data_IF_581099072408
#
_entry.id   IF_581099072408
#
_cell.length_a   1.000
_cell.length_b   1.000
_cell.length_c   1.000
_cell.angle_alpha   90.00
_cell.angle_beta   90.00
_cell.angle_gamma   90.00
#
_symmetry.space_group_name_H-M   'P 1'
#
loop_
_entity.id
_entity.type
_entity.pdbx_description
1 polymer ?
#
# COMPACT_ATOMS: atom_id res chain seq x y z
N UNK A 1 5.83 -12.60 48.74
CA UNK A 1 5.52 -11.90 47.76
C UNK A 1 5.11 -13.25 46.77
N UNK A 2 3.68 -13.10 46.83
CA UNK A 2 2.84 -14.25 45.45
C UNK A 2 3.92 -14.68 44.32
N UNK A 3 4.54 -15.54 44.40
CA UNK A 3 4.63 -16.19 42.64
C UNK A 3 3.67 -15.98 41.95
N UNK A 4 3.52 -15.02 40.97
CA UNK A 4 2.60 -15.33 39.92
C UNK A 4 3.11 -16.78 39.18
N UNK A 5 1.70 -17.40 38.91
CA UNK A 5 1.92 -18.43 38.23
C UNK A 5 2.11 -17.89 36.90
N UNK A 6 3.01 -18.80 35.94
CA UNK A 6 3.15 -18.44 34.77
C UNK A 6 1.70 -18.80 33.91
N UNK A 7 1.64 -17.69 33.13
CA UNK A 7 0.24 -17.54 32.23
C UNK A 7 -0.13 -18.84 31.62
N UNK A 8 0.91 -19.41 31.07
CA UNK A 8 1.04 -20.90 30.29
C UNK A 8 1.41 -21.85 31.05
N UNK A 9 0.98 -22.05 32.58
CA UNK A 9 1.67 -23.18 32.95
C UNK A 9 0.17 -24.13 32.75
N UNK A 10 -0.77 -24.31 32.06
CA UNK A 10 -1.65 -24.75 31.68
C UNK A 10 -1.44 -25.75 30.71
N UNK A 11 -1.26 -26.88 30.44
CA UNK A 11 -1.14 -27.55 29.12
C UNK A 11 -2.31 -27.52 28.48
N UNK A 12 -3.33 -27.17 29.04
CA UNK A 12 -4.78 -27.07 27.84
C UNK A 12 -4.16 -25.45 26.93
N UNK A 13 -3.96 -24.33 27.67
CA UNK A 13 -3.74 -23.25 27.31
C UNK A 13 -2.46 -23.52 26.13
N UNK A 14 -1.52 -24.63 26.58
CA UNK A 14 -0.12 -24.38 25.65
C UNK A 14 -0.59 -24.51 24.39
N UNK A 15 -1.52 -26.00 24.60
CA UNK A 15 -2.12 -26.72 22.96
C UNK A 15 -2.87 -25.61 22.12
N UNK A 16 -3.51 -24.82 22.95
CA UNK A 16 -4.32 -23.82 22.63
C UNK A 16 -3.63 -22.89 21.68
N UNK A 17 -2.25 -22.25 22.12
CA UNK A 17 -1.79 -21.30 21.49
C UNK A 17 -1.42 -22.06 20.47
N UNK A 18 -0.23 -23.42 20.55
CA UNK A 18 0.46 -23.72 19.33
C UNK A 18 -0.66 -23.84 18.01
N UNK A 19 -1.95 -24.28 18.52
CA UNK A 19 -2.80 -25.05 17.06
C UNK A 19 -3.53 -23.34 16.51
N UNK A 20 -3.21 -22.08 17.58
CA UNK A 20 -3.94 -21.01 17.10
C UNK A 20 -2.19 -20.02 15.86
N UNK A 21 -1.21 -20.59 16.16
CA UNK A 21 0.11 -20.02 15.88
C UNK A 21 -0.31 -20.74 14.99
N UNK A 22 0.06 -21.88 14.54
CA UNK A 22 -0.17 -23.33 13.48
C UNK A 22 -0.93 -23.34 12.42
N UNK A 23 -1.83 -22.24 12.77
CA UNK A 23 -3.06 -21.70 12.01
C UNK A 23 -3.09 -20.61 11.22
N UNK A 24 -1.80 -19.90 11.54
CA UNK A 24 -1.31 -18.30 10.72
C UNK A 24 -1.73 -17.25 11.56
N UNK A 25 -2.31 -17.75 12.85
CA UNK A 25 -2.70 -16.47 13.90
C UNK A 25 -1.17 -15.79 14.29
N UNK A 26 -1.32 -14.07 14.50
CA UNK A 26 0.19 -13.98 14.33
C UNK A 26 0.35 -13.67 15.92
N UNK A 27 1.63 -13.43 16.67
CA UNK A 27 2.10 -13.46 17.90
C UNK A 27 1.11 -12.26 19.04
N UNK A 28 0.57 -10.97 18.00
CA UNK A 28 -0.20 -10.28 18.87
C UNK A 28 -1.39 -10.45 18.68
N UNK A 29 -2.37 -11.59 18.07
CA UNK A 29 -3.59 -12.07 17.52
C UNK A 29 -3.39 -13.27 18.60
N UNK A 30 -2.43 -13.83 19.38
CA UNK A 30 -2.64 -14.67 20.00
C UNK A 30 -2.41 -13.64 21.55
N UNK A 31 -1.71 -12.90 21.61
CA UNK A 31 -1.18 -12.23 23.14
C UNK A 31 -2.74 -11.79 22.97
N UNK A 32 -3.37 -11.14 22.56
CA UNK A 32 -4.83 -10.39 22.36
C UNK A 32 -5.87 -11.37 22.82
N UNK A 33 -5.85 -12.53 22.45
CA UNK A 33 -6.70 -13.70 22.48
C UNK A 33 -6.21 -14.04 23.93
N UNK A 34 -5.18 -14.04 24.75
CA UNK A 34 -5.17 -14.72 25.67
C UNK A 34 -5.30 -13.64 27.34
N UNK A 35 -5.24 -12.41 26.64
CA UNK A 35 -4.99 -11.12 27.62
C UNK A 35 -3.29 -10.84 28.00
N UNK A 36 -2.56 -11.76 27.18
CA UNK A 36 -1.03 -11.32 27.60
C UNK A 36 -0.35 -10.66 26.70
N UNK A 37 0.91 -10.22 27.07
CA UNK A 37 2.18 -9.60 26.29
C UNK A 37 2.62 -10.09 24.99
N UNK A 38 2.63 -9.85 24.06
CA UNK A 38 3.64 -10.73 22.52
C UNK A 38 5.04 -11.47 23.19
N UNK A 39 5.59 -10.97 23.72
CA UNK A 39 6.89 -11.32 24.44
C UNK A 39 6.65 -12.73 25.47
N UNK A 40 5.51 -13.04 25.91
CA UNK A 40 4.76 -13.63 27.14
C UNK A 40 4.56 -15.47 26.05
N UNK A 41 4.04 -14.65 24.94
CA UNK A 41 3.39 -15.47 23.99
C UNK A 41 4.72 -16.11 23.30
N UNK A 42 5.59 -15.42 22.36
CA UNK A 42 6.94 -15.66 22.20
C UNK A 42 7.81 -16.66 23.27
N UNK A 43 7.77 -16.52 24.56
CA UNK A 43 8.59 -17.05 25.49
C UNK A 43 8.09 -18.66 25.77
N UNK A 44 6.28 -18.85 25.59
CA UNK A 44 5.81 -19.59 25.95
C UNK A 44 6.06 -20.74 24.65
N UNK A 45 6.54 -19.88 23.18
CA UNK A 45 6.13 -20.96 21.84
C UNK A 45 7.32 -21.20 22.02
N UNK A 46 8.94 -20.68 22.62
CA UNK A 46 10.31 -21.09 22.42
C UNK A 46 10.08 -22.53 23.63
N UNK A 47 9.53 -22.19 24.65
CA UNK A 47 9.61 -23.51 25.75
C UNK A 47 8.86 -24.55 25.08
N UNK A 48 8.55 -24.58 24.03
CA UNK A 48 7.42 -25.61 23.60
C UNK A 48 8.18 -25.82 21.95
N UNK A 49 9.33 -25.59 21.82
CA UNK A 49 10.90 -25.85 20.89
C UNK A 49 9.77 -25.31 19.59
N UNK A 50 8.61 -24.55 19.30
CA UNK A 50 8.13 -24.04 18.28
C UNK A 50 9.16 -22.52 17.99
N UNK A 51 9.55 -22.88 16.48
CA UNK A 51 10.42 -21.32 15.48
C UNK A 51 9.20 -20.94 15.45
N UNK A 52 9.40 -19.48 16.67
CA UNK A 52 8.91 -17.96 15.92
C UNK A 52 9.54 -17.33 14.61
N UNK A 53 8.73 -17.64 13.75
CA UNK A 53 8.86 -16.54 12.63
C UNK A 53 9.90 -15.40 12.89
N UNK A 54 10.87 -15.57 12.68
CA UNK A 54 12.32 -14.20 12.59
C UNK A 54 11.51 -13.34 12.43
N UNK A 55 11.03 -12.14 13.51
CA UNK A 55 10.29 -10.14 13.09
C UNK A 55 11.29 -10.24 11.42
N UNK A 56 10.14 -10.09 10.77
CA UNK A 56 10.43 -9.60 9.13
C UNK A 56 9.31 -10.19 8.39
N UNK A 57 8.45 -11.34 8.46
CA UNK A 57 7.50 -11.52 8.04
C UNK A 57 6.25 -10.60 7.83
N UNK A 58 6.29 -9.51 7.95
CA UNK A 58 5.45 -9.14 7.21
C UNK A 58 5.01 -9.48 5.90
N UNK A 59 4.26 -10.54 6.23
CA UNK A 59 3.62 -11.10 5.14
C UNK A 59 2.33 -10.15 5.19
N UNK A 60 2.97 -9.07 3.93
CA UNK A 60 2.19 -7.78 3.63
C UNK A 60 0.94 -8.09 3.36
N UNK A 61 -0.34 -7.55 4.23
CA UNK A 61 -1.72 -8.62 3.96
C UNK A 61 -2.06 -8.52 2.61
N UNK A 62 -2.55 -10.00 2.68
CA UNK A 62 -2.58 -10.36 1.24
C UNK A 62 -3.44 -9.40 0.36
N UNK A 63 -3.02 -8.66 -0.41
CA UNK A 63 -3.79 -7.44 -1.12
C UNK A 63 -4.86 -8.07 -2.00
N UNK A 64 -5.89 -7.36 -1.76
CA UNK A 64 -7.76 -7.71 -2.26
C UNK A 64 -7.18 -7.76 -3.57
N UNK A 65 -7.45 -8.96 -4.03
CA UNK A 65 -7.10 -9.18 -5.95
C UNK A 65 -8.45 -8.48 -6.48
N UNK A 66 -8.56 -6.85 -6.83
CA UNK A 66 -9.61 -5.99 -7.12
C UNK A 66 -9.25 -6.97 -8.83
N UNK A 67 -9.86 -7.76 -9.31
CA UNK A 67 -10.10 -8.55 -10.63
C UNK A 67 -10.14 -7.06 -11.73
N UNK A 68 -9.20 -6.79 -12.45
CA UNK A 68 -9.66 -5.90 -13.61
C UNK A 68 -9.34 -6.84 -14.85
N UNK A 69 -10.36 -6.58 -15.49
CA UNK A 69 -10.15 -7.06 -16.63
C UNK A 69 -9.04 -6.86 -17.51
N UNK A 70 -8.09 -7.93 -18.09
CA UNK A 70 -6.75 -7.57 -18.62
C UNK A 70 -6.87 -7.12 -20.06
N UNK A 71 -8.00 -7.03 -20.94
CA UNK A 71 -8.21 -6.70 -22.35
C UNK A 71 -8.74 -5.28 -21.95
N UNK A 72 -9.89 -5.26 -21.68
CA UNK A 72 -9.78 -3.90 -21.57
C UNK A 72 -8.77 -2.52 -20.81
N UNK A 73 -8.03 -3.32 -19.79
CA UNK A 73 -7.03 -2.42 -19.29
C UNK A 73 -5.64 -2.22 -20.10
N UNK A 74 -5.36 -3.43 -21.15
CA UNK A 74 -4.83 -3.14 -22.29
C UNK A 74 -4.87 -2.24 -23.34
N UNK A 75 -6.51 -2.12 -23.49
CA UNK A 75 -6.99 -1.30 -24.71
C UNK A 75 -6.49 0.58 -24.14
N UNK A 76 -7.44 0.73 -22.64
CA UNK A 76 -7.16 2.05 -22.29
C UNK A 76 -5.85 2.12 -21.73
N UNK A 77 -5.00 1.43 -21.66
CA UNK A 77 -3.09 2.01 -21.28
C UNK A 77 -2.61 2.92 -21.98
N UNK A 78 -2.99 2.76 -23.76
CA UNK A 78 -2.19 3.98 -24.60
C UNK A 78 -3.32 4.84 -24.36
N UNK A 79 -4.63 5.31 -23.94
CA UNK A 79 -5.48 6.29 -24.64
C UNK A 79 -5.31 7.28 -23.26
N UNK A 80 -5.33 6.65 -22.51
CA UNK A 80 -5.47 7.75 -20.92
C UNK A 80 -4.56 7.41 -20.17
N UNK A 81 -4.67 8.79 -18.86
CA UNK A 81 -3.31 8.73 -17.64
C UNK A 81 -3.91 7.51 -16.78
N UNK A 82 -3.04 6.97 -16.02
CA UNK A 82 -3.27 6.72 -15.16
C UNK A 82 -4.23 6.54 -13.87
N UNK A 83 -4.14 7.61 -13.53
CA UNK A 83 -5.37 8.72 -12.72
C UNK A 83 -6.75 8.08 -13.33
N UNK A 84 -6.71 8.58 -14.44
CA UNK A 84 -8.16 8.34 -15.43
C UNK A 84 -8.55 6.54 -15.67
N UNK A 85 -7.56 5.77 -15.75
CA UNK A 85 -7.97 4.80 -15.75
C UNK A 85 -8.11 4.32 -14.37
N UNK A 86 -7.89 4.78 -13.52
CA UNK A 86 -7.98 3.91 -11.62
C UNK A 86 -9.51 4.85 -11.53
N UNK A 87 -10.21 6.19 -11.93
CA UNK A 87 -11.35 6.32 -12.23
C UNK A 87 -12.22 5.75 -12.89
N UNK A 88 -11.88 5.14 -14.03
CA UNK A 88 -12.35 4.28 -14.90
C UNK A 88 -13.30 2.99 -14.06
N UNK A 89 -12.26 2.39 -13.79
CA UNK A 89 -12.34 1.09 -12.95
C UNK A 89 -12.58 1.30 -11.36
N UNK A 90 -12.60 2.65 -11.10
CA UNK A 90 -13.25 2.73 -9.55
C UNK A 90 -12.23 2.14 -8.40
N UNK A 91 -11.23 2.35 -9.02
CA UNK A 91 -9.97 1.48 -8.09
C UNK A 91 -8.82 2.91 -7.58
N UNK A 92 -7.77 2.28 -6.89
CA UNK A 92 -6.69 3.05 -7.23
C UNK A 92 -5.73 3.10 -7.96
N UNK A 93 -5.00 4.21 -7.96
CA UNK A 93 -4.01 4.86 -8.99
C UNK A 93 -2.58 3.58 -8.93
N UNK A 94 -2.18 3.54 -7.66
CA UNK A 94 -1.57 1.88 -7.26
C UNK A 94 -1.84 0.89 -7.64
N UNK A 95 -3.15 0.41 -7.69
CA UNK A 95 -4.09 -0.95 -8.15
C UNK A 95 -3.78 -0.72 -9.70
N UNK A 96 -3.79 0.26 -10.56
CA UNK A 96 -3.54 0.11 -12.05
C UNK A 96 -2.12 0.02 -12.07
N UNK A 97 -1.31 0.58 -11.50
CA UNK A 97 0.37 0.40 -11.80
C UNK A 97 1.13 -0.54 -11.48
N UNK A 98 0.07 -1.75 -9.99
CA UNK A 98 0.91 -2.78 -9.96
C UNK A 98 0.10 -3.84 -10.93
N UNK A 99 -0.98 -3.58 -11.74
CA UNK A 99 -1.36 -4.91 -12.80
C UNK A 99 -0.69 -4.03 -13.59
N UNK A 100 -0.55 -3.02 -14.03
CA UNK A 100 0.08 -2.55 -15.35
C UNK A 100 1.26 -3.48 -15.25
N UNK A 101 2.22 -3.24 -14.30
CA UNK A 101 3.58 -4.24 -14.02
C UNK A 101 3.32 -5.41 -13.71
N UNK A 102 2.11 -6.12 -13.47
CA UNK A 102 2.33 -7.51 -13.71
C UNK A 102 2.08 -8.46 -15.17
N UNK A 103 1.21 -7.25 -15.82
CA UNK A 103 1.03 -7.37 -17.47
C UNK A 103 1.87 -7.19 -18.11
N UNK A 104 3.32 -6.98 -17.65
CA UNK A 104 4.14 -6.15 -18.63
C UNK A 104 4.05 -4.92 -19.50
N UNK A 105 3.29 -3.96 -19.27
CA UNK A 105 2.56 -3.03 -19.94
C UNK A 105 3.64 -1.86 -19.26
N UNK A 106 4.59 -1.60 -19.92
CA UNK A 106 5.04 0.15 -20.39
C UNK A 106 4.72 1.13 -20.76
N UNK A 107 4.76 1.95 -20.62
CA UNK A 107 4.82 2.86 -21.62
C UNK A 107 6.15 3.61 -22.20
N UNK A 108 6.24 4.15 -23.30
CA UNK A 108 7.28 4.72 -23.72
C UNK A 108 6.53 6.13 -23.59
N UNK A 109 8.49 6.69 -22.49
CA UNK A 109 8.71 8.45 -22.24
C UNK A 109 7.63 9.43 -22.79
N UNK A 110 7.56 9.46 -24.28
CA UNK A 110 7.07 10.42 -25.13
C UNK A 110 5.63 10.37 -24.86
N UNK A 111 5.03 9.02 -24.88
CA UNK A 111 3.55 8.74 -24.96
C UNK A 111 3.34 9.17 -23.23
N UNK A 112 3.95 8.92 -22.42
CA UNK A 112 3.61 9.22 -21.39
C UNK A 112 3.71 10.73 -21.05
N UNK A 113 4.29 11.24 -21.49
CA UNK A 113 4.93 12.89 -21.45
C UNK A 113 3.62 13.38 -22.52
N UNK A 114 3.39 12.97 -23.35
CA UNK A 114 2.11 13.61 -24.03
C UNK A 114 0.69 13.42 -23.39
N UNK A 115 0.80 12.45 -22.60
CA UNK A 115 -0.26 12.14 -21.80
C UNK A 115 -0.96 12.99 -20.60
N UNK A 116 0.29 13.00 -20.33
CA UNK A 116 0.49 13.70 -18.63
C UNK A 116 -0.08 15.06 -19.55
N UNK A 117 0.79 15.58 -20.42
CA UNK A 117 0.64 17.07 -20.77
C UNK A 117 -0.81 17.26 -20.89
N UNK A 118 -1.80 16.76 -21.91
CA UNK A 118 -2.89 16.96 -22.19
C UNK A 118 -4.30 16.64 -21.17
N UNK A 119 -3.79 15.68 -19.45
CA UNK A 119 -4.35 15.87 -18.66
C UNK A 119 -4.18 16.93 -17.89
N UNK A 120 -2.70 17.68 -17.94
CA UNK A 120 -2.75 18.87 -16.70
C UNK A 120 -3.30 20.12 -17.39
N UNK A 121 -3.42 20.28 -18.81
CA UNK A 121 -3.73 20.76 -19.78
C UNK A 121 -5.14 21.24 -19.23
N UNK A 122 -5.72 19.98 -19.15
CA UNK A 122 -7.38 19.78 -19.30
C UNK A 122 -7.75 20.21 -17.81
N UNK A 123 -6.92 20.07 -17.10
CA UNK A 123 -6.59 20.31 -15.53
C UNK A 123 -6.44 21.51 -14.99
N UNK A 124 -5.94 22.06 -15.14
CA UNK A 124 -5.17 23.56 -14.74
C UNK A 124 -4.89 24.77 -15.48
N UNK A 125 -5.19 24.03 -17.21
CA UNK A 125 -4.98 25.00 -17.98
C UNK A 125 -3.68 24.90 -19.12
N UNK A 126 -3.88 25.53 -20.39
CA UNK A 126 -3.14 25.17 -21.01
C UNK A 126 -1.33 26.19 -20.35
N UNK A 127 -1.71 27.28 -19.78
CA UNK A 127 -0.52 27.50 -18.90
C UNK A 127 0.38 27.21 -17.81
N UNK A 128 0.09 25.78 -17.28
CA UNK A 128 0.07 25.06 -16.22
C UNK A 128 1.66 25.15 -16.10
N UNK A 129 2.17 25.31 -17.06
CA UNK A 129 3.66 25.35 -17.18
C UNK A 129 4.32 26.92 -16.54
N UNK A 130 3.52 27.65 -16.60
CA UNK A 130 4.22 29.09 -16.44
C UNK A 130 5.12 28.99 -15.23
N UNK A 131 6.57 29.18 -15.39
CA UNK A 131 7.30 29.23 -13.93
C UNK A 131 6.95 30.42 -13.49
N UNK A 132 7.33 30.19 -11.99
CA UNK A 132 6.51 30.97 -10.77
C UNK A 132 7.38 32.51 -10.83
N UNK A 133 8.42 32.76 -12.07
CA UNK A 133 9.65 33.94 -12.05
C UNK A 133 8.24 34.59 -13.20
N UNK A 134 7.50 34.23 -14.46
CA UNK A 134 7.14 34.34 -15.07
C UNK A 134 5.55 34.73 -14.96
N UNK A 135 4.95 34.33 -13.56
CA UNK A 135 3.51 34.65 -13.43
C UNK A 135 4.05 35.78 -12.51
N UNK A 136 5.28 35.72 -11.55
CA UNK A 136 5.69 37.27 -11.15
C UNK A 136 5.46 38.54 -12.13
N UNK A 137 6.36 37.98 -12.81
CA UNK A 137 6.83 39.37 -14.26
C UNK A 137 5.52 39.84 -14.87
N UNK A 138 4.89 39.03 -14.99
CA UNK A 138 3.20 38.97 -15.85
C UNK A 138 2.57 39.79 -14.70
N UNK A 139 2.55 39.47 -13.24
CA UNK A 139 1.60 40.32 -11.92
C UNK A 139 2.28 41.63 -11.73
N UNK A 140 3.70 41.61 -12.00
CA UNK A 140 3.87 43.20 -11.64
C UNK A 140 4.13 44.26 -13.20
N UNK A 141 4.11 43.70 -14.05
CA UNK A 141 3.49 44.53 -15.11
C UNK A 141 2.02 44.94 -15.32
N UNK A 142 1.24 43.75 -14.55
CA UNK A 142 -0.16 44.27 -14.52
C UNK A 142 -0.54 45.15 -13.29
N UNK A 143 0.27 45.18 -11.94
CA UNK A 143 0.37 45.57 -11.08
C UNK A 143 0.70 47.41 -11.15
N UNK A 144 2.03 47.84 -11.97
CA UNK A 144 3.02 48.38 -11.55
C UNK A 144 3.49 49.17 -13.44
N UNK A 145 2.81 48.50 -14.06
CA UNK A 145 3.30 48.49 -15.67
C UNK A 145 4.63 48.91 -16.29
N UNK A 146 5.61 47.86 -14.94
CA UNK A 146 6.72 47.62 -15.51
C UNK A 146 7.39 45.98 -15.38
N UNK A 147 8.24 46.34 -16.87
CA UNK A 147 8.64 44.74 -17.48
C UNK A 147 9.73 44.60 -17.47
#
# INVERSE_FOLDING_TARGET
MSKNKPMFSDDQKVKELIEMYTGGASLRDCAAHFGCSAPTVSAALKSNNIQIHKIGTNLKPKKKIISIPEDELKSVWESMSQEKIAEYFGVSVDTIVDRGKALGLTRDHELRNKIRHETNVSRYGKDYRKSADRIYVEKMIELYGRG
#
